data_IF_308657009666
#
_entry.id   IF_308657009666
#
_cell.length_a   1.000
_cell.length_b   1.000
_cell.length_c   1.000
_cell.angle_alpha   90.00
_cell.angle_beta   90.00
_cell.angle_gamma   90.00
#
_symmetry.space_group_name_H-M   'P 1'
#
loop_
_entity.id
_entity.type
_entity.pdbx_description
1 polymer ?
#
# COMPACT_ATOMS: atom_id res chain seq x y z
N UNK A 1 -23.73 3.74 12.81
CA UNK A 1 -23.32 4.85 11.34
C UNK A 1 -24.32 3.74 10.43
N UNK A 2 -25.18 4.11 9.98
CA UNK A 2 -26.06 3.19 8.92
C UNK A 2 -25.23 2.81 7.64
N UNK A 3 -26.22 1.49 6.78
CA UNK A 3 -25.23 0.83 5.72
C UNK A 3 -25.50 2.15 4.56
N UNK A 4 -26.24 3.17 4.83
CA UNK A 4 -26.75 3.76 3.57
C UNK A 4 -25.15 5.14 4.16
N UNK A 5 -25.46 5.73 4.90
CA UNK A 5 -24.35 6.14 5.30
C UNK A 5 -23.15 6.24 4.92
N UNK A 6 -22.63 4.38 5.18
CA UNK A 6 -21.61 4.42 4.70
C UNK A 6 -21.31 3.88 3.22
N UNK A 7 -22.24 3.57 2.30
CA UNK A 7 -22.12 3.30 1.18
C UNK A 7 -22.19 4.35 0.32
N UNK A 8 -22.29 5.28 0.83
CA UNK A 8 -22.76 6.98 0.03
C UNK A 8 -21.39 7.38 1.02
N UNK A 9 -20.27 7.54 1.39
CA UNK A 9 -19.45 8.14 1.97
C UNK A 9 -18.98 9.13 0.70
N UNK A 10 -18.17 10.10 1.03
CA UNK A 10 -17.65 10.65 -0.08
C UNK A 10 -16.31 9.88 -0.42
N UNK A 11 -15.90 10.59 -1.79
CA UNK A 11 -14.00 9.83 -2.13
C UNK A 11 -13.87 9.55 -0.90
N UNK A 12 -12.64 8.90 -0.82
CA UNK A 12 -11.81 8.71 0.59
C UNK A 12 -10.66 9.84 0.64
N UNK A 13 -10.14 10.41 1.47
CA UNK A 13 -9.47 11.21 1.40
C UNK A 13 -7.98 10.71 1.83
N UNK A 14 -6.80 11.50 1.32
CA UNK A 14 -5.65 10.81 2.00
C UNK A 14 -5.40 10.74 3.65
N UNK A 15 -6.04 11.59 4.04
CA UNK A 15 -6.20 11.63 5.80
C UNK A 15 -7.07 10.42 6.16
N UNK A 16 -8.27 10.17 5.54
CA UNK A 16 -9.10 9.07 6.20
C UNK A 16 -8.60 7.57 6.08
N UNK A 17 -8.11 7.77 4.67
CA UNK A 17 -6.93 6.28 4.63
C UNK A 17 -6.52 6.14 5.80
N UNK A 18 -5.34 7.24 5.50
CA UNK A 18 -4.59 6.74 6.70
C UNK A 18 -4.84 6.91 7.98
N UNK A 19 -5.94 7.58 8.62
CA UNK A 19 -6.68 7.71 9.79
C UNK A 19 -6.74 6.03 9.85
N UNK A 20 -7.73 5.58 8.99
CA UNK A 20 -8.42 4.28 8.59
C UNK A 20 -7.63 2.79 9.08
N UNK A 21 -6.32 2.75 8.22
CA UNK A 21 -5.06 2.25 8.59
C UNK A 21 -4.39 2.13 9.70
N UNK A 22 -4.28 3.45 10.59
CA UNK A 22 -3.97 3.24 11.81
C UNK A 22 -4.73 2.88 12.74
N UNK A 23 -5.70 3.19 12.71
CA UNK A 23 -6.66 1.93 13.87
C UNK A 23 -6.45 0.58 13.84
N UNK A 24 -5.74 -0.08 12.86
CA UNK A 24 -5.05 -1.64 13.15
C UNK A 24 -4.14 -1.77 13.43
N UNK A 25 -3.27 -0.65 13.85
CA UNK A 25 -1.94 -0.74 14.35
C UNK A 25 -1.67 -1.85 15.40
N UNK A 26 -0.68 -2.60 15.80
CA UNK A 26 -0.47 -3.58 16.17
C UNK A 26 -1.36 -5.38 16.22
N UNK A 27 -2.42 -5.27 15.12
CA UNK A 27 -3.47 -6.21 14.75
C UNK A 27 -2.08 -7.20 14.11
N UNK A 28 -2.20 -8.96 14.67
CA UNK A 28 -1.32 -9.75 14.22
C UNK A 28 -1.17 -10.26 13.12
N UNK A 29 -0.39 -10.39 12.18
CA UNK A 29 -0.25 -10.79 10.87
C UNK A 29 -0.79 -12.34 10.81
N UNK A 30 -1.72 -12.34 9.47
CA UNK A 30 -2.30 -13.77 9.36
C UNK A 30 -2.58 -13.85 7.76
N UNK A 31 -1.39 -15.21 7.62
CA UNK A 31 -1.91 -15.17 5.82
C UNK A 31 -3.05 -15.21 5.65
N UNK A 32 -3.77 -14.40 4.11
CA UNK A 32 -5.31 -14.42 4.40
C UNK A 32 -6.02 -13.78 5.23
N UNK A 33 -5.44 -12.95 6.30
CA UNK A 33 -6.54 -12.39 7.36
C UNK A 33 -6.84 -11.27 6.43
N UNK A 34 -8.10 -10.69 6.58
CA UNK A 34 -8.99 -9.66 5.99
C UNK A 34 -10.04 -9.23 7.16
N UNK A 35 -9.08 -8.86 8.58
CA UNK A 35 -10.37 -8.71 9.86
C UNK A 35 -9.52 -8.08 10.93
N UNK A 36 -10.26 -6.96 11.75
CA UNK A 36 -9.47 -6.62 13.02
C UNK A 36 -8.83 -7.69 13.94
N UNK A 37 -8.90 -9.09 13.60
CA UNK A 37 -8.38 -10.24 14.36
C UNK A 37 -7.08 -10.25 13.62
N UNK A 38 -7.14 -10.34 12.55
CA UNK A 38 -5.73 -10.65 12.20
C UNK A 38 -5.90 -10.46 10.30
N UNK A 39 -4.82 -9.77 9.79
CA UNK A 39 -4.61 -9.11 8.13
C UNK A 39 -3.06 -9.54 7.53
N UNK A 40 -3.36 -10.07 6.31
CA UNK A 40 -1.79 -9.88 5.61
C UNK A 40 -1.81 -8.47 4.72
N UNK A 41 -0.53 -8.20 4.24
CA UNK A 41 -0.84 -6.99 3.78
C UNK A 41 -1.80 -6.73 2.92
N UNK A 42 -2.24 -7.26 1.99
CA UNK A 42 -2.89 -6.96 0.76
C UNK A 42 -4.79 -6.25 1.87
N UNK A 43 -4.71 -7.30 2.53
CA UNK A 43 -5.76 -7.53 3.39
C UNK A 43 -5.90 -6.02 4.66
N UNK A 44 -4.77 -5.39 4.99
CA UNK A 44 -4.85 -4.33 5.11
C UNK A 44 -5.24 -3.35 4.64
N UNK A 45 -4.49 -3.25 3.35
CA UNK A 45 -4.94 -2.33 2.03
C UNK A 45 -6.72 -2.14 1.90
N UNK A 46 -6.89 -3.41 1.77
CA UNK A 46 -8.05 -3.74 1.22
C UNK A 46 -9.56 -3.39 2.15
N UNK A 47 -9.07 -4.05 3.62
CA UNK A 47 -9.87 -3.51 4.92
C UNK A 47 -9.72 -1.75 4.57
N UNK A 48 -8.73 -1.30 4.91
CA UNK A 48 -8.95 0.04 4.84
C UNK A 48 -9.92 0.78 3.76
N UNK A 49 -9.46 0.83 2.56
CA UNK A 49 -10.22 0.86 1.71
C UNK A 49 -11.73 0.76 1.46
N UNK A 50 -12.41 -0.47 1.61
CA UNK A 50 -13.41 -0.96 2.20
C UNK A 50 -14.18 -0.43 3.18
N UNK A 51 -13.52 0.46 4.53
CA UNK A 51 -13.68 1.01 5.52
C UNK A 51 -14.14 2.96 4.94
N UNK A 52 -13.58 3.20 4.19
CA UNK A 52 -13.67 4.45 3.40
C UNK A 52 -14.42 3.98 1.88
N UNK A 53 -15.34 3.17 1.64
CA UNK A 53 -16.63 3.03 0.99
C UNK A 53 -16.36 2.63 -0.66
N UNK A 54 -15.02 2.16 -0.62
CA UNK A 54 -14.47 1.27 -1.92
C UNK A 54 -13.93 -0.22 -1.94
N UNK A 55 -14.11 -0.88 -2.53
CA UNK A 55 -13.66 -2.42 -2.71
C UNK A 55 -12.75 -2.47 -3.26
N UNK A 56 -11.30 -3.46 -2.95
CA UNK A 56 -10.37 -3.45 -3.67
C UNK A 56 -10.41 -5.24 -4.03
N UNK A 57 -9.42 -5.57 -4.93
CA UNK A 57 -9.23 -7.10 -5.09
C UNK A 57 -8.38 -7.36 -3.75
N UNK A 58 -8.70 -8.96 -3.53
CA UNK A 58 -7.70 -9.51 -2.52
C UNK A 58 -6.45 -9.52 -2.33
N UNK A 59 -5.70 -9.59 -3.51
CA UNK A 59 -4.20 -9.93 -3.55
C UNK A 59 -3.53 -9.33 -3.94
N UNK A 60 -2.42 -8.29 -3.48
CA UNK A 60 -0.67 -7.30 -3.70
C UNK A 60 -1.02 -6.94 -5.56
N UNK A 61 -0.77 -8.50 -5.78
CA UNK A 61 -0.43 -8.67 -7.39
C UNK A 61 -1.86 -8.48 -7.92
N UNK A 62 -2.94 -8.06 -7.72
CA UNK A 62 -3.99 -7.65 -8.29
C UNK A 62 -3.94 -6.15 -7.85
N UNK A 63 -3.69 -5.67 -6.74
CA UNK A 63 -3.73 -4.26 -6.26
C UNK A 63 -2.82 -3.33 -7.43
N UNK A 64 -1.59 -4.08 -7.44
CA UNK A 64 -0.43 -3.01 -8.40
C UNK A 64 -1.36 -2.98 -9.62
N UNK A 65 -2.12 -3.04 -10.27
CA UNK A 65 -3.22 -2.85 -11.51
C UNK A 65 -3.54 -1.71 -11.34
N UNK A 66 -4.28 -0.93 -10.10
CA UNK A 66 -5.27 -0.07 -9.86
C UNK A 66 -4.33 1.56 -9.79
N UNK A 67 -5.30 2.32 -10.01
CA UNK A 67 -4.80 3.60 -10.03
C UNK A 67 -3.72 3.56 -10.62
N UNK A 68 -3.13 5.01 -11.06
CA UNK A 68 -2.21 5.88 -11.91
C UNK A 68 -0.34 5.34 -11.40
N UNK A 69 0.13 5.47 -12.21
CA UNK A 69 1.41 4.88 -11.69
C UNK A 69 2.30 6.02 -10.99
N UNK A 70 2.93 5.62 -10.25
CA UNK A 70 4.37 6.70 -9.89
C UNK A 70 5.77 5.59 -9.71
N UNK A 71 6.34 6.78 -10.41
CA UNK A 71 7.97 5.95 -10.62
C UNK A 71 8.25 6.19 -9.87
N UNK A 72 9.02 5.05 -9.32
CA UNK A 72 9.72 4.77 -8.40
C UNK A 72 11.03 3.75 -8.61
N UNK A 73 11.12 3.97 -9.72
CA UNK A 73 12.49 3.19 -9.96
C UNK A 73 13.46 3.40 -9.54
N UNK A 74 14.70 1.90 -9.20
CA UNK A 74 15.67 1.97 -8.76
C UNK A 74 16.83 2.35 -9.41
N UNK A 75 17.51 3.37 -9.20
CA UNK A 75 18.93 3.87 -10.40
C UNK A 75 20.11 2.03 -9.98
N UNK A 76 19.95 1.71 -11.01
CA UNK A 76 20.94 0.38 -10.93
C UNK A 76 22.42 0.98 -10.86
N UNK A 77 22.89 2.14 -11.12
CA UNK A 77 24.37 2.49 -11.62
C UNK A 77 24.80 3.16 -10.01
N UNK A 78 24.26 3.29 -9.43
CA UNK A 78 23.96 3.87 -7.85
C UNK A 78 25.27 2.76 -7.20
N UNK A 79 26.30 3.31 -6.73
CA UNK A 79 26.24 2.55 -5.21
C UNK A 79 25.77 1.49 -4.39
N UNK A 80 26.65 0.69 -4.03
CA UNK A 80 25.68 0.01 -2.76
C UNK A 80 26.12 0.12 -1.49
N UNK A 81 27.19 1.21 -1.06
CA UNK A 81 27.27 2.26 0.37
C UNK A 81 26.05 2.55 0.44
N UNK A 82 25.97 2.47 2.21
CA UNK A 82 25.01 2.92 2.82
C UNK A 82 24.45 4.56 2.58
N UNK A 83 25.10 5.85 2.32
CA UNK A 83 25.04 7.01 1.92
C UNK A 83 24.31 6.79 0.44
N UNK A 84 24.97 6.01 -0.65
CA UNK A 84 24.35 5.78 -1.62
C UNK A 84 22.90 5.13 -1.88
N UNK A 85 22.85 3.69 -0.86
CA UNK A 85 21.18 3.67 -0.76
C UNK A 85 20.25 4.58 -0.41
N UNK A 86 20.89 5.56 0.69
CA UNK A 86 19.94 6.53 1.61
C UNK A 86 19.75 7.19 0.26
N UNK A 87 20.27 8.06 -0.56
CA UNK A 87 20.18 9.03 -1.48
C UNK A 87 19.37 8.15 -2.76
N UNK A 88 19.46 6.86 -3.15
CA UNK A 88 18.71 6.60 -3.84
C UNK A 88 16.79 6.39 -3.48
N UNK A 89 17.40 6.20 -2.32
CA UNK A 89 15.65 5.81 -1.41
C UNK A 89 14.84 7.38 -1.80
N UNK A 90 15.66 8.31 -1.44
CA UNK A 90 15.09 9.38 -1.05
C UNK A 90 14.67 9.55 -2.28
N UNK A 91 15.48 9.72 -3.39
CA UNK A 91 14.97 9.96 -5.00
C UNK A 91 13.33 9.31 -5.37
N UNK A 92 13.69 8.32 -5.24
CA UNK A 92 12.44 6.77 -5.40
C UNK A 92 11.33 7.46 -4.71
N UNK A 93 11.20 7.52 -3.78
CA UNK A 93 10.37 7.47 -2.85
C UNK A 93 9.80 9.23 -3.10
N UNK A 94 10.61 10.32 -3.65
CA UNK A 94 10.20 12.21 -3.54
C UNK A 94 8.82 12.23 -4.23
N UNK A 95 8.32 11.40 -5.14
CA UNK A 95 6.87 11.53 -5.73
C UNK A 95 5.84 10.60 -5.04
N UNK A 96 6.65 10.23 -4.20
CA UNK A 96 4.96 9.69 -3.69
C UNK A 96 3.99 10.94 -2.22
N UNK A 97 2.98 10.53 -2.10
CA UNK A 97 2.17 11.11 -1.62
C UNK A 97 1.56 10.24 -0.32
N UNK A 98 0.88 11.16 0.97
CA UNK A 98 0.28 10.29 1.35
C UNK A 98 -0.67 9.35 1.10
N UNK A 99 -1.36 8.00 1.35
CA UNK A 99 -1.80 7.59 0.47
C UNK A 99 -1.55 6.41 -0.28
N UNK A 100 -0.50 6.74 -1.23
CA UNK A 100 -0.20 6.33 -2.07
C UNK A 100 0.00 4.47 -1.42
N UNK A 101 -0.14 3.97 -2.72
CA UNK A 101 0.00 2.36 -2.34
C UNK A 101 1.58 2.13 -2.88
N UNK A 102 2.26 1.10 -1.93
CA UNK A 102 3.75 1.24 -2.67
C UNK A 102 4.24 -0.68 -2.26
N UNK A 103 4.52 -1.27 -3.60
CA UNK A 103 4.65 -2.32 -3.70
C UNK A 103 6.18 -3.16 -3.57
N UNK A 104 5.92 -3.99 -3.22
CA UNK A 104 7.16 -4.41 -2.93
C UNK A 104 7.44 -6.00 -3.45
N UNK A 105 8.81 -6.77 -3.98
CA UNK A 105 8.65 -8.12 -4.53
C UNK A 105 10.43 -8.30 -5.11
N UNK A 106 9.84 -9.04 -6.42
CA UNK A 106 11.33 -9.45 -7.10
C UNK A 106 10.82 -8.85 -8.39
N UNK A 107 12.14 -8.26 -8.80
CA UNK A 107 12.30 -7.97 -9.99
C UNK A 107 12.55 -8.45 -11.49
N UNK A 108 11.80 -8.52 -12.23
CA UNK A 108 11.72 -9.14 -13.55
C UNK A 108 13.69 -9.51 -13.65
N UNK A 109 13.45 -10.22 -14.33
CA UNK A 109 15.23 -11.08 -14.49
C UNK A 109 15.43 -12.31 -15.76
N UNK A 110 16.11 -12.23 -16.60
CA UNK A 110 16.39 -13.37 -17.93
C UNK A 110 15.48 -14.49 -17.78
N UNK A 111 15.42 -15.13 -16.30
CA UNK A 111 14.31 -16.30 -15.76
C UNK A 111 13.25 -16.54 -15.01
N UNK A 112 12.85 -15.10 -14.75
CA UNK A 112 11.56 -15.06 -13.70
C UNK A 112 11.12 -13.54 -14.15
N UNK A 113 9.56 -13.50 -14.34
CA UNK A 113 8.40 -12.50 -14.42
C UNK A 113 8.76 -11.74 -12.90
N UNK A 114 8.50 -10.47 -13.05
CA UNK A 114 8.55 -9.41 -12.16
C UNK A 114 7.10 -10.30 -10.98
N UNK A 115 7.39 -10.45 -9.75
CA UNK A 115 6.51 -10.67 -9.21
C UNK A 115 6.46 -10.01 -7.32
N UNK A 116 4.83 -9.61 -7.37
CA UNK A 116 4.48 -8.17 -6.49
C UNK A 116 4.21 -9.68 -4.79
N UNK A 117 5.03 -9.58 -4.03
CA UNK A 117 4.99 -10.55 -2.74
C UNK A 117 4.16 -9.35 -1.39
N UNK A 118 4.73 -8.33 -1.53
CA UNK A 118 4.31 -7.09 -0.37
C UNK A 118 3.66 -5.83 -0.57
N UNK A 119 2.36 -5.29 -0.37
CA UNK A 119 1.87 -4.21 -0.07
C UNK A 119 2.12 -3.22 1.26
N UNK A 120 2.27 -2.19 1.13
CA UNK A 120 2.21 -1.14 2.34
C UNK A 120 1.47 0.09 1.79
N UNK A 121 0.77 1.26 2.82
CA UNK A 121 0.23 2.06 2.58
C UNK A 121 1.39 3.55 2.64
N UNK A 122 1.96 4.45 1.93
CA UNK A 122 2.77 5.76 2.37
C UNK A 122 2.14 6.59 3.17
N UNK A 123 2.71 6.78 4.10
CA UNK A 123 1.94 7.86 5.31
C UNK A 123 2.41 9.17 5.32
N UNK A 124 3.68 9.50 4.46
CA UNK A 124 4.68 10.13 4.27
C UNK A 124 5.90 10.25 5.28
N UNK A 125 6.65 11.48 4.67
CA UNK A 125 8.12 11.33 5.73
C UNK A 125 9.21 10.10 5.59
N UNK A 126 8.99 9.48 3.93
CA UNK A 126 9.59 8.05 3.76
C UNK A 126 9.10 7.24 4.86
N UNK A 127 7.62 7.04 5.31
CA UNK A 127 7.65 6.00 6.52
C UNK A 127 5.85 5.39 5.39
N UNK A 128 5.65 3.87 5.70
CA UNK A 128 5.08 3.40 5.41
C UNK A 128 4.19 3.01 6.67
N UNK A 129 2.39 2.51 6.61
CA UNK A 129 1.81 1.52 7.14
C UNK A 129 1.94 0.20 6.63
N UNK A 130 1.71 -0.98 7.04
CA UNK A 130 1.93 -2.43 6.51
C UNK A 130 1.60 -3.38 7.23
N UNK A 131 1.51 -4.25 7.11
CA UNK A 131 1.24 -5.73 8.18
C UNK A 131 2.51 -6.71 7.57
N UNK A 132 3.31 -7.08 8.76
CA UNK A 132 4.40 -7.25 8.80
C UNK A 132 4.69 -8.15 9.93
N UNK A 133 4.59 -9.56 10.35
CA UNK A 133 4.21 -9.97 11.57
C UNK A 133 3.35 -9.28 12.55
N UNK A 134 3.10 -8.13 12.57
CA UNK A 134 1.68 -6.78 13.05
C UNK A 134 1.77 -5.92 11.98
N UNK A 135 0.60 -5.29 12.09
CA UNK A 135 0.19 -4.02 11.31
C UNK A 135 1.12 -3.05 12.29
N UNK A 136 2.30 -2.32 11.47
CA UNK A 136 2.86 -1.53 12.18
C UNK A 136 3.36 -0.26 11.15
N UNK A 137 3.88 0.94 11.48
CA UNK A 137 5.12 1.30 11.11
C UNK A 137 6.42 1.53 10.25
N UNK A 138 6.57 1.18 9.86
CA UNK A 138 8.28 1.11 9.20
C UNK A 138 8.96 2.52 7.99
N UNK A 139 9.84 2.91 8.02
CA UNK A 139 10.46 3.75 7.72
C UNK A 139 11.39 3.08 6.00
N UNK A 140 11.51 3.57 4.94
CA UNK A 140 11.97 3.00 3.61
C UNK A 140 13.20 3.52 3.68
N UNK A 141 13.43 4.90 4.60
CA UNK A 141 15.21 5.43 4.42
C UNK A 141 15.92 4.49 5.29
N UNK A 142 17.17 3.80 4.84
CA UNK A 142 17.94 3.47 5.45
C UNK A 142 18.75 4.28 6.51
N UNK A 143 19.10 3.51 7.65
CA UNK A 143 19.64 4.62 8.55
C UNK A 143 18.82 4.77 9.94
N UNK A 144 17.41 4.74 9.49
CA UNK A 144 16.19 4.70 10.71
C UNK A 144 16.47 4.00 11.69
N UNK A 145 15.82 3.70 12.89
CA UNK A 145 15.23 3.14 13.76
C UNK A 145 14.33 1.79 13.66
N UNK A 146 13.54 2.28 13.00
CA UNK A 146 12.25 1.42 12.38
C UNK A 146 12.49 1.02 10.29
N UNK A 147 13.90 1.05 10.17
CA UNK A 147 14.00 1.03 8.94
C UNK A 147 13.48 -0.51 8.66
N UNK A 148 12.60 -0.78 6.94
CA UNK A 148 11.96 -1.75 6.43
C UNK A 148 13.15 -2.38 5.87
N UNK A 149 13.78 -3.28 6.37
CA UNK A 149 15.09 -4.06 6.05
C UNK A 149 14.49 -4.74 3.87
N UNK A 150 13.06 -4.66 3.91
CA UNK A 150 12.85 -5.07 2.34
C UNK A 150 12.66 -3.92 1.42
N UNK A 151 12.92 -2.71 2.34
CA UNK A 151 12.73 -1.78 1.36
C UNK A 151 13.24 -1.50 -0.17
N UNK A 152 14.27 -2.06 0.19
CA UNK A 152 15.10 -2.06 -1.45
C UNK A 152 14.16 -2.87 -2.50
N UNK A 153 13.42 -3.36 -2.38
CA UNK A 153 12.42 -4.51 -2.91
C UNK A 153 11.56 -3.70 -3.58
N UNK A 154 11.25 -2.20 -3.30
CA UNK A 154 10.20 -1.27 -3.94
C UNK A 154 10.49 -1.71 -5.20
N UNK A 155 9.63 -1.68 -5.70
CA UNK A 155 9.44 -2.22 -6.97
C UNK A 155 8.52 -1.11 -7.95
N UNK A 156 6.79 -1.08 -7.17
CA UNK A 156 6.58 0.32 -7.74
C UNK A 156 5.54 0.70 -6.57
N UNK A 157 4.39 2.23 -7.56
CA UNK A 157 3.86 2.44 -6.46
C UNK A 157 2.37 3.21 -7.40
N UNK A 158 1.49 3.15 -6.44
CA UNK A 158 -0.37 3.38 -7.28
C UNK A 158 -0.49 4.54 -6.32
N UNK A 159 -1.21 5.79 -7.27
CA UNK A 159 -2.08 6.51 -6.27
C UNK A 159 -3.38 6.30 -6.66
N UNK A 160 -4.31 6.33 -6.14
CA UNK A 160 -5.41 5.63 -6.34
C UNK A 160 -6.77 7.02 -6.37
N UNK A 161 -6.71 7.92 -5.52
CA UNK A 161 -7.35 9.18 -5.30
C UNK A 161 -8.55 9.54 -6.25
N UNK A 162 -7.60 9.68 -7.37
CA UNK A 162 -7.99 10.59 -8.40
C UNK A 162 -8.52 9.15 -9.79
N UNK A 163 -8.47 8.32 -9.73
CA UNK A 163 -8.60 6.98 -10.28
C UNK A 163 -10.08 6.71 -10.32
N UNK A 164 -10.00 6.87 -12.04
CA UNK A 164 -11.55 6.44 -12.29
C UNK A 164 -11.77 5.67 -13.04
N UNK A 165 -10.93 4.33 -13.35
CA UNK A 165 -10.71 3.20 -14.36
C UNK A 165 -11.27 2.43 -12.94
N UNK A 166 -11.16 0.78 -14.17
CA UNK A 166 -11.50 -0.65 -13.14
C UNK A 166 -10.76 -0.98 -12.28
N UNK A 167 -11.60 -2.18 -11.04
CA UNK A 167 -10.89 -1.99 -10.07
C UNK A 167 -10.95 -1.42 -8.61
N UNK A 168 -11.49 -0.29 -9.23
CA UNK A 168 -11.86 0.27 -7.58
C UNK A 168 -12.99 0.41 -7.73
N UNK A 169 -13.96 -0.04 -7.08
CA UNK A 169 -15.31 -0.64 -6.94
C UNK A 169 -16.06 0.39 -5.64
N UNK A 170 -16.72 1.43 -6.25
CA UNK A 170 -17.52 2.06 -5.13
C UNK A 170 -18.77 0.95 -4.54
N UNK A 171 -18.59 0.95 -3.02
CA UNK A 171 -19.55 -0.18 -2.72
C UNK A 171 -20.85 -0.13 -2.81
N UNK A 172 -21.51 1.14 -2.96
CA UNK A 172 -22.85 1.47 -3.63
C UNK A 172 -23.01 1.22 -4.72
N UNK A 173 -22.03 0.76 -5.53
CA UNK A 173 -21.89 0.16 -7.11
C UNK A 173 -21.93 -1.64 -7.34
N UNK A 174 -21.63 -2.06 -5.80
CA UNK A 174 -20.96 -3.55 -6.05
C UNK A 174 -22.71 -4.10 -5.19
N UNK A 175 -22.59 -5.11 -6.71
CA UNK A 175 -23.95 -6.22 -6.52
C UNK A 175 -23.83 -7.02 -5.51
N UNK A 176 -22.98 -7.00 -4.22
CA UNK A 176 -22.28 -7.75 -3.10
C UNK A 176 -22.82 -7.30 -2.00
N UNK A 177 -23.26 -5.74 -2.02
CA UNK A 177 -23.82 -4.95 -1.07
C UNK A 177 -24.80 -4.01 -1.56
N UNK A 178 -25.38 -4.03 -2.81
CA UNK A 178 -26.55 -3.33 -3.20
C UNK A 178 -27.63 -4.18 -2.61
N UNK A 179 -28.16 -3.84 -1.46
CA UNK A 179 -29.90 -4.35 -0.96
C UNK A 179 -31.18 -3.73 -1.86
#
# INVERSE_FOLDING_TARGET
>A
MFYEEWAQKPKPSEAGIIATAKQFLGTPYLWGGASSKGLDCSGLVRLTWFMNGYLLPRNASQQVYLGREIIVKADHSIGKDNEHLYDEMVRRIANLKPGDLVFFGNPETRWKKESITHVGIYIGNGEIIHASHKVRINSLIPGTKNYYENAHRLLKARRLFDWKGEGLVPISQSKAYNL
#
